data_IF_333238941222
#
_entry.id   IF_333238941222
#
_cell.length_a   1.000
_cell.length_b   1.000
_cell.length_c   1.000
_cell.angle_alpha   90.00
_cell.angle_beta   90.00
_cell.angle_gamma   90.00
#
_symmetry.space_group_name_H-M   'P 1'
#
loop_
_entity.id
_entity.type
_entity.pdbx_description
1 polymer ?
#
# COMPACT_ATOMS: atom_id res chain seq x y z
N UNK A 1 -6.61 5.78 -5.78
CA UNK A 1 -4.90 6.40 -6.20
C UNK A 1 -3.77 5.81 -5.50
N UNK A 2 -2.62 5.31 -6.11
CA UNK A 2 -1.58 4.66 -5.35
C UNK A 2 -1.15 6.30 -3.97
N UNK A 3 -1.91 7.23 -4.23
CA UNK A 3 -1.88 8.51 -3.64
C UNK A 3 -2.51 7.98 -2.00
N UNK A 4 -3.40 7.42 -2.39
CA UNK A 4 -4.23 6.46 -0.83
C UNK A 4 -3.73 6.17 -0.04
N UNK A 5 -2.39 4.98 -0.53
CA UNK A 5 -1.39 4.15 0.41
C UNK A 5 -1.16 5.17 1.43
N UNK A 6 -0.46 6.23 1.15
CA UNK A 6 0.26 6.98 2.36
C UNK A 6 -0.53 7.79 3.02
N UNK A 7 -1.80 8.52 2.22
CA UNK A 7 -3.40 8.59 3.40
C UNK A 7 -3.80 7.68 4.28
N UNK A 8 -3.88 5.80 3.96
CA UNK A 8 -4.25 4.97 4.08
C UNK A 8 -2.99 4.31 5.65
N UNK A 9 -1.73 4.64 5.17
CA UNK A 9 -1.04 4.32 6.32
C UNK A 9 -0.97 5.57 7.38
N UNK A 10 -1.74 6.60 7.29
CA UNK A 10 -1.60 7.80 7.78
C UNK A 10 -2.71 6.92 9.07
N UNK A 11 -4.21 7.31 8.21
CA UNK A 11 -5.08 6.82 9.18
C UNK A 11 -5.03 5.54 10.24
N UNK A 12 -4.07 4.30 9.49
CA UNK A 12 -3.61 3.23 10.81
C UNK A 12 -2.37 4.07 11.77
N UNK A 13 -2.40 4.95 11.74
CA UNK A 13 -1.45 5.71 12.37
C UNK A 13 0.00 5.87 12.34
N UNK A 14 0.31 5.59 10.83
CA UNK A 14 1.94 5.21 10.97
C UNK A 14 2.40 4.37 10.40
N UNK A 15 3.75 4.37 9.66
CA UNK A 15 4.50 2.73 9.43
C UNK A 15 4.70 2.70 10.99
N UNK A 16 5.27 2.99 11.84
CA UNK A 16 5.64 2.97 13.30
C UNK A 16 4.06 2.27 13.83
N UNK A 17 3.27 2.60 14.16
CA UNK A 17 2.47 2.06 14.70
C UNK A 17 2.21 0.61 14.14
N UNK A 18 1.83 0.60 12.60
CA UNK A 18 1.85 -0.70 12.65
C UNK A 18 3.23 -1.72 12.17
N UNK A 19 4.54 -1.50 12.24
CA UNK A 19 5.56 -2.13 12.83
C UNK A 19 4.97 -2.89 14.12
N UNK A 20 4.65 -1.75 15.28
CA UNK A 20 4.97 -2.32 16.53
C UNK A 20 3.73 -3.12 16.65
N UNK A 21 2.41 -2.91 15.73
CA UNK A 21 1.11 -3.83 15.77
C UNK A 21 1.68 -5.34 15.27
N UNK A 22 2.49 -5.17 14.33
CA UNK A 22 3.40 -6.55 13.98
C UNK A 22 3.87 -7.30 14.94
N UNK A 23 4.73 -6.34 15.80
CA UNK A 23 5.64 -7.43 16.36
C UNK A 23 4.54 -8.04 17.37
N UNK A 24 3.48 -7.21 18.02
CA UNK A 24 2.39 -8.03 19.18
C UNK A 24 1.41 -8.85 18.27
N UNK A 25 1.35 -8.98 16.99
CA UNK A 25 0.23 -9.58 16.34
C UNK A 25 0.87 -10.79 15.91
N UNK A 26 2.25 -10.43 15.38
CA UNK A 26 3.09 -11.25 14.67
C UNK A 26 2.37 -12.29 13.52
N UNK A 27 2.09 -11.73 12.83
CA UNK A 27 1.76 -11.81 11.35
C UNK A 27 2.60 -13.05 10.55
N UNK A 28 2.09 -13.99 9.84
CA UNK A 28 2.77 -14.93 8.62
C UNK A 28 3.39 -14.31 7.79
N UNK A 29 2.04 -13.14 7.48
CA UNK A 29 2.50 -11.95 6.18
C UNK A 29 1.99 -10.96 6.50
N UNK A 30 2.27 -9.43 5.61
CA UNK A 30 1.36 -8.57 5.71
C UNK A 30 1.43 -8.37 4.06
N UNK A 31 -0.23 -8.00 3.32
CA UNK A 31 -0.26 -8.05 1.97
C UNK A 31 -1.24 -6.71 1.67
N UNK A 32 -1.11 -5.95 0.93
CA UNK A 32 -1.46 -4.80 0.66
C UNK A 32 -2.11 -5.23 -0.76
N UNK A 33 -3.25 -4.99 -1.43
CA UNK A 33 -3.85 -5.10 -2.96
C UNK A 33 -4.60 -3.93 -3.74
N UNK A 34 -3.75 -3.44 -4.16
CA UNK A 34 -4.65 -2.53 -5.13
C UNK A 34 -4.79 -2.65 -6.33
N UNK A 35 -6.02 -2.34 -6.28
CA UNK A 35 -7.37 -2.36 -8.10
C UNK A 35 -6.35 -1.09 -8.94
N UNK A 36 -5.98 -1.59 -9.61
CA UNK A 36 -5.64 -0.40 -10.67
C UNK A 36 -6.90 -0.30 -11.64
N UNK A 37 -7.58 0.84 -12.31
CA UNK A 37 -8.47 0.79 -13.23
C UNK A 37 -8.13 0.38 -14.28
N UNK A 38 -8.78 -1.02 -14.94
CA UNK A 38 -8.58 -1.17 -16.54
C UNK A 38 -8.12 0.03 -17.50
N UNK A 39 -7.66 -0.19 -18.47
CA UNK A 39 -7.90 0.79 -19.30
C UNK A 39 -8.51 1.39 -20.48
N UNK A 40 -10.07 1.03 -20.06
CA UNK A 40 -11.38 1.89 -20.32
C UNK A 40 -11.67 3.21 -19.86
N UNK A 41 -11.27 3.60 -18.57
CA UNK A 41 -11.36 4.83 -18.66
C UNK A 41 -10.65 6.34 -19.18
N UNK A 42 -11.34 6.48 -20.01
CA UNK A 42 -10.94 8.18 -20.96
C UNK A 42 -10.11 8.89 -20.41
N UNK A 43 -10.04 9.25 -19.07
CA UNK A 43 -8.83 9.33 -18.46
C UNK A 43 -7.95 8.81 -18.00
N UNK A 44 -6.59 8.60 -18.66
CA UNK A 44 -5.43 7.84 -18.13
C UNK A 44 -5.36 8.66 -16.73
N UNK A 45 -5.34 7.65 -15.76
CA UNK A 45 -4.45 8.30 -14.70
C UNK A 45 -3.28 6.84 -14.31
N UNK A 46 -2.26 8.32 -14.37
CA UNK A 46 -1.05 6.90 -14.19
C UNK A 46 -0.96 6.38 -12.77
N UNK A 47 -1.30 5.63 -12.76
CA UNK A 47 -1.09 4.35 -11.53
C UNK A 47 0.75 4.43 -11.20
N UNK A 48 0.88 5.20 -10.28
CA UNK A 48 2.22 5.21 -9.98
C UNK A 48 2.30 5.45 -8.29
N UNK A 49 3.46 3.94 -7.71
CA UNK A 49 4.22 4.46 -6.30
C UNK A 49 4.87 5.16 -6.18
N UNK A 50 4.65 6.17 -5.28
CA UNK A 50 5.54 6.91 -4.68
C UNK A 50 7.03 5.78 -3.97
N UNK A 51 8.58 6.84 -4.70
CA UNK A 51 9.38 6.13 -3.36
C UNK A 51 9.12 5.98 -2.08
N UNK A 52 8.58 6.59 -1.70
CA UNK A 52 8.52 6.82 -0.05
C UNK A 52 7.15 5.82 0.19
N UNK A 53 6.52 5.51 -0.53
CA UNK A 53 5.56 4.55 -0.39
C UNK A 53 5.86 2.88 -0.62
N UNK A 54 6.90 3.05 -1.24
CA UNK A 54 7.56 1.65 -1.66
C UNK A 54 8.61 0.90 -0.55
N UNK A 55 9.42 2.00 0.27
CA UNK A 55 10.39 2.24 1.61
C UNK A 55 8.91 1.87 2.78
N UNK A 56 7.64 2.28 2.82
CA UNK A 56 7.16 2.33 3.75
C UNK A 56 6.77 0.60 3.53
N UNK A 57 6.17 0.29 2.73
CA UNK A 57 5.93 -1.20 2.23
C UNK A 57 7.25 -2.33 2.50
N UNK A 58 8.32 -1.94 2.32
CA UNK A 58 9.55 -2.75 2.84
C UNK A 58 9.84 -2.67 4.17
N UNK A 59 9.75 -1.27 4.50
CA UNK A 59 10.04 -1.44 5.98
C UNK A 59 8.93 -2.62 6.55
N UNK A 60 7.74 -2.12 6.05
CA UNK A 60 6.43 -2.89 6.78
C UNK A 60 7.18 -4.72 6.65
N UNK A 61 7.82 -5.24 5.33
CA UNK A 61 8.18 -6.88 4.98
C UNK A 61 6.52 -6.77 3.91
N UNK A 62 5.78 -6.17 3.27
CA UNK A 62 4.72 -6.23 3.35
C UNK A 62 5.14 -6.43 1.50
N UNK A 63 4.06 -7.27 0.91
CA UNK A 63 3.79 -7.66 -0.21
C UNK A 63 2.60 -6.99 -1.03
N UNK A 64 2.93 -6.21 -1.77
CA UNK A 64 2.35 -5.21 -2.80
C UNK A 64 2.12 -6.41 -4.22
N UNK A 65 0.40 -6.26 -4.31
CA UNK A 65 -0.45 -6.90 -5.29
C UNK A 65 -1.48 -6.21 -5.97
N UNK A 66 -1.33 -5.94 -7.16
CA UNK A 66 -1.40 -5.14 -8.12
C UNK A 66 -2.98 -6.09 -9.28
N UNK A 67 -3.91 -5.76 -8.99
CA UNK A 67 -4.98 -6.66 -9.41
C UNK A 67 -5.89 -5.82 -10.70
N UNK A 68 -5.80 -6.17 -11.86
CA UNK A 68 -6.71 -5.57 -13.02
C UNK A 68 -8.24 -6.10 -12.62
N UNK A 69 -8.92 -4.68 -13.17
CA UNK A 69 -10.31 -5.19 -13.16
C UNK A 69 -11.28 -4.79 -14.47
#
# INVERSE_FOLDING_TARGET
>A
MAEDLSFFLSELGGVEKIMHMKEIVNPKFIEFNFYLPSRTSETIQDGYLSCENIEAMYNLKATIGFNYF
#
